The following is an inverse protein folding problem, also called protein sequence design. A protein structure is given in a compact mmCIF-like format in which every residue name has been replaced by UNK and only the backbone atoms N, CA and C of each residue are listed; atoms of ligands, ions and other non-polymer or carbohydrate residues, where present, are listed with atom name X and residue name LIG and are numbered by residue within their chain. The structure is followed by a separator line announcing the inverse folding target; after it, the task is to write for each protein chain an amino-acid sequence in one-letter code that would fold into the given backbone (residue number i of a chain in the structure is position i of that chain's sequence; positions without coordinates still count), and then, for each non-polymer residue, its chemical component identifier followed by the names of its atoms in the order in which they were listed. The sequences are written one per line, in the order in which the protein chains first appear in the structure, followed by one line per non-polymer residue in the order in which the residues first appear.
data_IF_192251932340
#
_entry.id   IF_192251932340
#
_cell.length_a   1.000
_cell.length_b   1.000
_cell.length_c   1.000
_cell.angle_alpha   90.00
_cell.angle_beta   90.00
_cell.angle_gamma   90.00
#
_symmetry.space_group_name_H-M   'P 1'
#
loop_
_entity.id
_entity.type
_entity.pdbx_description
1 polymer ?
#
# COMPACT_ATOMS: atom_id res chain seq x y z
N UNK A 1 -11.83 22.12 8.75
CA UNK A 1 -12.35 23.86 8.05
C UNK A 1 -11.22 24.28 6.77
N UNK A 2 -12.20 24.72 5.86
CA UNK A 2 -11.70 25.73 4.74
C UNK A 2 -10.60 26.74 4.31
N UNK A 3 -9.46 26.68 4.71
CA UNK A 3 -8.62 27.92 4.87
C UNK A 3 -8.93 28.87 3.23
N UNK A 4 -9.05 29.76 4.12
CA UNK A 4 -9.24 30.82 2.87
C UNK A 4 -8.10 31.24 2.11
N UNK A 5 -7.77 32.07 0.82
CA UNK A 5 -6.80 31.67 0.01
C UNK A 5 -6.79 33.74 0.11
N UNK A 6 -5.71 34.09 0.86
CA UNK A 6 -5.56 35.54 0.81
C UNK A 6 -5.48 36.08 -0.69
N UNK A 7 -6.26 37.08 -1.05
CA UNK A 7 -6.26 37.81 -2.25
C UNK A 7 -5.41 39.19 -2.22
N UNK A 8 -4.29 39.24 -2.22
CA UNK A 8 -3.56 40.71 -2.54
C UNK A 8 -3.17 41.04 -3.90
N UNK A 9 -3.67 42.19 -4.44
CA UNK A 9 -3.69 42.58 -6.08
C UNK A 9 -2.06 43.27 -6.19
N UNK A 10 -1.32 42.68 -6.70
CA UNK A 10 -0.01 43.11 -7.45
C UNK A 10 -0.99 44.67 -8.21
N UNK A 11 -0.07 45.45 -8.28
CA UNK A 11 -0.25 46.68 -9.23
C UNK A 11 -0.70 46.59 -10.57
N UNK A 12 -0.08 45.54 -11.52
CA UNK A 12 -0.51 45.18 -12.64
C UNK A 12 -1.76 44.46 -13.20
N UNK A 13 -2.62 44.35 -11.58
CA UNK A 13 -4.47 44.27 -12.17
C UNK A 13 -4.55 42.47 -12.28
N UNK A 14 -3.58 41.97 -12.47
CA UNK A 14 -3.76 40.38 -12.28
C UNK A 14 -4.32 39.56 -11.28
N UNK A 15 -4.73 38.97 -10.73
CA UNK A 15 -5.15 38.47 -9.39
C UNK A 15 -4.28 37.54 -8.83
N UNK A 16 -3.33 37.47 -8.63
CA UNK A 16 -2.27 36.86 -8.48
C UNK A 16 -3.16 35.68 -6.45
N UNK A 17 -3.44 34.36 -7.41
CA UNK A 17 -3.93 33.54 -6.08
C UNK A 17 -2.40 33.01 -5.35
N UNK A 18 -1.87 33.71 -4.21
CA UNK A 18 -0.62 33.03 -3.60
C UNK A 18 -1.39 31.99 -2.81
N UNK A 19 -0.74 30.73 -3.12
CA UNK A 19 -1.56 29.17 -1.95
C UNK A 19 -0.50 29.65 -0.85
N UNK A 20 -1.61 29.64 -0.01
CA UNK A 20 -0.89 30.28 1.27
C UNK A 20 -0.13 28.31 1.73
N UNK A 21 1.19 28.38 2.43
CA UNK A 21 2.01 27.71 2.91
C UNK A 21 1.17 26.99 4.08
N UNK A 22 1.22 25.47 4.28
CA UNK A 22 0.18 25.10 5.45
C UNK A 22 1.81 25.13 6.80
N UNK A 23 0.87 24.83 7.91
CA UNK A 23 2.23 25.59 8.90
C UNK A 23 2.64 24.14 8.88
N UNK A 24 3.83 23.75 9.12
CA UNK A 24 5.14 22.62 9.39
C UNK A 24 5.34 22.06 8.06
N UNK A 25 5.00 22.81 6.85
CA UNK A 25 5.40 22.23 5.01
C UNK A 25 6.08 23.01 5.06
N UNK A 26 7.08 22.65 4.31
CA UNK A 26 8.40 23.54 3.33
C UNK A 26 8.07 23.96 1.75
N UNK A 27 8.41 25.29 1.47
CA UNK A 27 8.53 25.03 -0.22
C UNK A 27 9.35 25.35 -0.54
N UNK A 28 9.90 25.11 -1.64
CA UNK A 28 11.08 25.01 -2.48
C UNK A 28 10.68 24.98 -4.02
N UNK A 29 11.35 25.50 -4.73
CA UNK A 29 11.25 25.80 -5.78
C UNK A 29 12.69 25.21 -6.40
N UNK A 30 12.25 24.17 -7.42
CA UNK A 30 13.43 23.41 -8.52
C UNK A 30 14.34 24.59 -8.87
N UNK A 31 15.35 23.65 -8.73
CA UNK A 31 16.22 24.50 -9.64
C UNK A 31 16.98 23.13 -10.73
N UNK A 32 17.97 23.46 -11.57
CA UNK A 32 18.52 22.75 -13.18
C UNK A 32 19.12 21.53 -12.46
N UNK A 33 18.59 20.36 -12.75
CA UNK A 33 19.02 18.81 -12.24
C UNK A 33 20.64 18.94 -12.68
N UNK A 34 20.94 18.28 -11.24
CA UNK A 34 22.57 18.48 -11.37
C UNK A 34 23.24 17.17 -11.99
N UNK A 35 22.58 16.28 -12.35
CA UNK A 35 22.93 14.95 -13.20
C UNK A 35 23.31 15.25 -14.80
N UNK A 36 24.51 14.82 -15.15
CA UNK A 36 25.24 14.64 -16.42
C UNK A 36 23.94 14.21 -17.66
N UNK A 37 23.60 15.07 -18.81
CA UNK A 37 22.85 14.58 -19.38
C UNK A 37 21.35 14.43 -19.27
N UNK A 38 20.87 15.27 -17.52
CA UNK A 38 19.56 15.77 -17.43
C UNK A 38 19.52 17.51 -17.33
N UNK A 39 20.30 18.09 -18.21
CA UNK A 39 20.44 19.97 -18.25
C UNK A 39 19.04 20.23 -18.42
N UNK A 40 18.60 19.37 -19.55
CA UNK A 40 17.39 19.79 -19.47
C UNK A 40 15.94 19.82 -18.45
N UNK A 41 16.39 19.59 -17.11
CA UNK A 41 15.16 18.84 -16.54
C UNK A 41 15.24 19.61 -14.94
N UNK A 42 13.80 19.88 -14.07
CA UNK A 42 14.18 20.56 -13.04
C UNK A 42 14.29 19.19 -11.12
N UNK A 43 14.86 19.52 -10.56
CA UNK A 43 14.65 18.83 -9.80
C UNK A 43 14.88 19.46 -7.94
N UNK A 44 14.68 19.12 -6.99
CA UNK A 44 14.04 19.26 -5.82
C UNK A 44 15.21 18.72 -5.16
N UNK A 45 16.31 18.64 -4.33
CA UNK A 45 16.81 17.66 -3.34
C UNK A 45 16.24 17.90 -2.00
N UNK A 46 15.28 16.82 -1.90
CA UNK A 46 14.48 16.87 -0.38
C UNK A 46 15.54 16.22 0.69
N UNK A 47 16.15 15.26 0.83
CA UNK A 47 17.04 14.22 1.65
C UNK A 47 18.29 14.39 1.01
N UNK A 48 19.16 14.48 1.25
CA UNK A 48 20.87 14.90 0.43
C UNK A 48 21.09 12.97 0.62
N UNK A 49 21.94 12.86 -0.14
CA UNK A 49 22.96 11.28 -0.31
C UNK A 49 23.03 11.09 1.13
N UNK A 50 22.87 9.83 1.87
CA UNK A 50 23.87 9.30 2.78
C UNK A 50 23.87 7.57 2.52
N UNK A 51 25.31 7.34 3.57
CA UNK A 51 25.84 5.86 3.33
C UNK A 51 24.63 5.10 3.88
N UNK A 52 23.50 5.53 4.90
CA UNK A 52 22.41 5.07 5.49
C UNK A 52 21.76 4.98 4.98
N UNK A 53 20.50 4.47 5.25
CA UNK A 53 18.79 4.18 4.23
C UNK A 53 18.14 5.56 5.13
N UNK A 54 17.49 5.83 4.48
CA UNK A 54 16.22 7.24 5.14
C UNK A 54 15.16 6.09 4.72
N UNK A 55 13.78 6.37 5.87
CA UNK A 55 12.54 5.72 5.66
C UNK A 55 11.70 6.44 6.19
N UNK A 56 10.45 7.05 6.12
CA UNK A 56 9.62 7.51 5.90
C UNK A 56 8.10 8.24 5.15
N UNK A 57 7.57 8.61 5.29
CA UNK A 57 6.66 9.54 4.14
C UNK A 57 7.05 10.79 4.08
N UNK A 58 6.82 10.70 2.19
CA UNK A 58 6.69 12.40 2.13
C UNK A 58 5.45 12.73 1.50
N UNK A 59 4.82 13.67 2.05
CA UNK A 59 3.65 14.13 1.58
C UNK A 59 4.03 15.65 1.02
N UNK A 60 3.25 15.66 -0.52
CA UNK A 60 3.70 16.74 -0.85
C UNK A 60 2.71 17.23 -2.07
N UNK A 61 2.72 18.67 -2.54
CA UNK A 61 2.03 19.50 -3.28
C UNK A 61 2.15 20.65 -4.36
N UNK A 62 2.59 19.69 -5.56
CA UNK A 62 3.71 20.86 -6.29
C UNK A 62 2.52 21.09 -7.60
N UNK A 63 3.11 22.45 -8.27
CA UNK A 63 2.73 23.32 -9.28
C UNK A 63 2.39 22.83 -10.19
N UNK A 64 2.49 21.28 -10.12
CA UNK A 64 2.61 20.70 -12.12
C UNK A 64 3.08 19.03 -11.30
N UNK A 65 2.13 18.14 -12.05
CA UNK A 65 2.93 16.95 -12.52
C UNK A 65 4.45 16.31 -12.19
N UNK A 66 5.05 15.67 -11.33
CA UNK A 66 6.04 15.70 -11.19
C UNK A 66 6.89 14.03 -10.65
N UNK A 67 7.82 13.91 -10.63
CA UNK A 67 8.84 12.47 -10.62
C UNK A 67 8.75 12.12 -9.08
N UNK A 68 9.08 11.11 -8.17
CA UNK A 68 8.86 11.07 -6.87
C UNK A 68 10.01 10.49 -7.30
N UNK A 69 11.87 10.62 -6.19
CA UNK A 69 12.76 9.83 -7.23
C UNK A 69 13.70 9.41 -5.56
N UNK A 70 13.91 8.00 -5.15
CA UNK A 70 14.65 7.57 -4.31
C UNK A 70 15.77 6.71 -4.86
N UNK A 71 17.15 6.78 -4.10
CA UNK A 71 18.31 5.69 -4.56
C UNK A 71 18.53 4.73 -3.89
N UNK A 72 19.71 4.05 -4.77
CA UNK A 72 20.06 3.09 -4.05
C UNK A 72 21.43 2.72 -4.28
N UNK A 73 21.69 2.62 -3.40
CA UNK A 73 23.60 2.71 -3.53
C UNK A 73 24.31 3.38 -2.60
N UNK A 74 25.58 3.52 -3.00
CA UNK A 74 26.56 3.52 -4.16
C UNK A 74 26.48 1.75 -4.87
N UNK A 75 26.29 2.09 -6.46
CA UNK A 75 26.65 0.91 -6.97
C UNK A 75 27.61 0.17 -7.63
N UNK A 76 28.56 -0.44 -7.36
CA UNK A 76 29.54 -1.27 -7.96
C UNK A 76 29.70 -1.31 -9.46
N UNK A 77 31.07 -1.80 -9.49
CA UNK A 77 31.16 -2.18 -11.25
C UNK A 77 30.26 -3.48 -11.95
N UNK A 78 29.66 -3.41 -12.87
CA UNK A 78 28.62 -3.83 -13.60
C UNK A 78 27.47 -3.99 -12.83
N UNK A 79 26.76 -3.30 -11.62
CA UNK A 79 25.30 -3.32 -11.17
C UNK A 79 24.39 -2.52 -11.84
N UNK A 80 24.98 -1.59 -12.81
CA UNK A 80 23.89 -0.78 -13.30
C UNK A 80 23.19 -1.34 -14.60
N UNK A 81 23.26 -2.47 -14.64
CA UNK A 81 23.00 -2.81 -16.54
C UNK A 81 21.68 -2.96 -15.76
N UNK A 82 21.05 -2.76 -17.17
CA UNK A 82 19.04 -3.01 -17.14
C UNK A 82 18.81 -1.78 -16.32
N UNK A 83 19.30 -1.59 -15.24
CA UNK A 83 18.39 -0.53 -14.21
C UNK A 83 18.65 1.11 -14.69
N UNK A 84 17.50 1.53 -14.33
CA UNK A 84 17.57 3.25 -14.70
C UNK A 84 18.75 3.79 -12.98
N UNK A 85 19.61 4.75 -13.56
CA UNK A 85 20.84 4.84 -12.59
C UNK A 85 20.92 6.51 -12.84
N UNK A 86 21.27 7.29 -11.55
CA UNK A 86 21.89 8.44 -11.90
C UNK A 86 23.24 8.83 -11.13
N UNK A 87 24.27 9.41 -11.34
CA UNK A 87 25.49 9.91 -11.10
C UNK A 87 25.45 11.43 -10.45
N UNK A 88 24.92 12.10 -9.07
CA UNK A 88 24.58 12.82 -8.72
C UNK A 88 26.06 14.04 -8.69
N UNK A 89 27.01 12.94 -8.29
CA UNK A 89 28.26 13.77 -8.43
C UNK A 89 29.63 13.51 -9.96
N UNK A 90 28.85 13.28 -10.61
CA UNK A 90 29.41 12.58 -11.85
C UNK A 90 30.20 11.46 -11.37
N UNK A 91 30.64 10.55 -10.82
CA UNK A 91 31.50 9.77 -10.26
C UNK A 91 30.65 8.69 -10.17
N UNK A 92 30.03 8.64 -9.23
CA UNK A 92 29.50 7.60 -7.97
C UNK A 92 28.28 7.26 -8.84
N UNK A 93 27.63 6.16 -9.06
CA UNK A 93 26.61 5.67 -9.37
C UNK A 93 25.79 5.09 -8.79
N UNK A 94 24.06 5.47 -8.49
CA UNK A 94 23.29 4.82 -7.98
C UNK A 94 22.09 4.44 -8.90
N UNK A 95 21.56 3.43 -8.47
CA UNK A 95 20.31 3.01 -9.47
C UNK A 95 19.03 3.62 -8.50
N UNK A 96 18.34 4.09 -9.53
CA UNK A 96 17.05 5.09 -8.67
C UNK A 96 15.65 4.58 -8.89
N UNK A 97 14.58 4.19 -7.81
CA UNK A 97 13.32 3.80 -7.86
C UNK A 97 13.25 5.14 -8.38
N UNK A 98 11.95 6.00 -9.38
CA UNK A 98 11.23 6.80 -9.90
C UNK A 98 9.52 6.33 -9.89
N UNK A 99 8.65 7.01 -9.62
CA UNK A 99 7.25 7.19 -9.46
C UNK A 99 6.72 8.34 -9.84
N UNK A 100 6.10 7.46 -10.68
CA UNK A 100 5.02 9.14 -11.37
C UNK A 100 3.55 8.95 -10.83
N UNK A 101 3.41 9.99 -9.80
CA UNK A 101 2.16 9.64 -9.19
C UNK A 101 0.92 10.61 -10.27
N UNK A 102 -0.05 9.97 -9.97
CA UNK A 102 -1.41 10.15 -10.69
C UNK A 102 -1.40 11.81 -10.64
N UNK A 103 -1.59 12.29 -9.75
CA UNK A 103 -1.56 13.83 -8.97
C UNK A 103 -0.58 14.05 -8.37
N UNK A 104 -0.60 15.86 -8.65
CA UNK A 104 0.37 16.39 -8.45
C UNK A 104 0.67 16.66 -6.99
N UNK A 105 -0.36 16.14 -5.77
CA UNK A 105 -0.36 16.30 -4.86
C UNK A 105 -0.24 14.51 -4.47
N UNK A 106 -0.03 14.34 -2.82
CA UNK A 106 0.11 13.11 -2.13
C UNK A 106 0.80 12.52 -1.76
N UNK A 107 0.71 11.38 -1.21
CA UNK A 107 1.77 10.88 -0.34
C UNK A 107 2.60 9.60 -0.78
N UNK A 108 3.70 9.62 -0.25
CA UNK A 108 4.42 8.44 -0.50
C UNK A 108 5.51 8.11 0.43
N UNK A 109 5.00 7.08 0.33
CA UNK A 109 6.34 6.31 1.69
C UNK A 109 7.83 5.48 0.86
N UNK A 110 8.63 5.55 1.48
CA UNK A 110 10.25 5.84 0.71
C UNK A 110 11.09 4.47 1.66
N UNK A 111 11.50 3.83 0.85
CA UNK A 111 13.53 3.37 1.72
C UNK A 111 13.94 3.73 0.32
N UNK A 112 15.29 4.59 0.98
CA UNK A 112 16.73 4.63 0.21
C UNK A 112 17.46 5.96 0.59
N UNK A 113 18.98 5.96 -0.31
CA UNK A 113 20.31 6.68 0.30
C UNK A 113 19.89 8.17 -0.26
N UNK A 114 18.83 8.60 -0.87
CA UNK A 114 18.44 10.26 -0.81
C UNK A 114 17.08 10.34 -1.59
N UNK A 115 16.42 11.38 -1.57
CA UNK A 115 14.80 12.39 -1.54
C UNK A 115 14.93 12.65 -2.85
N UNK A 116 14.26 13.01 -3.88
CA UNK A 116 14.53 13.95 -4.83
C UNK A 116 13.22 14.01 -5.56
N UNK A 117 12.69 15.34 -5.48
CA UNK A 117 11.41 15.27 -6.36
C UNK A 117 12.07 16.06 -7.84
N UNK A 118 11.35 15.45 -9.19
CA UNK A 118 11.54 15.81 -10.59
C UNK A 118 10.64 16.30 -11.26
N UNK A 119 10.70 16.45 -12.56
CA UNK A 119 10.71 17.15 -14.16
C UNK A 119 11.21 16.41 -14.81
N UNK A 120 10.51 16.27 -16.10
CA UNK A 120 11.37 16.21 -17.19
C UNK A 120 11.22 17.74 -17.69
N UNK A 121 10.47 18.72 -17.70
CA UNK A 121 10.16 20.19 -17.76
C UNK A 121 11.61 20.72 -17.74
N UNK A 122 11.88 21.48 -18.45
CA UNK A 122 12.86 23.00 -18.22
C UNK A 122 12.74 24.20 -17.34
N UNK A 123 11.54 24.47 -17.53
CA UNK A 123 10.78 25.71 -16.36
C UNK A 123 11.04 25.04 -14.94
N UNK A 124 10.91 25.32 -13.86
CA UNK A 124 11.49 25.59 -12.58
C UNK A 124 9.56 25.24 -12.33
N UNK A 125 9.58 24.33 -11.44
CA UNK A 125 8.20 24.03 -10.18
C UNK A 125 8.68 24.54 -8.50
N UNK A 126 7.51 24.91 -8.57
CA UNK A 126 7.62 24.63 -6.98
C UNK A 126 6.61 23.82 -6.18
N UNK A 127 7.28 23.11 -4.72
CA UNK A 127 6.71 22.25 -4.20
C UNK A 127 6.61 22.75 -2.97
N UNK A 128 5.40 22.04 -1.97
CA UNK A 128 4.89 22.37 -0.97
C UNK A 128 5.16 20.97 -0.37
N UNK A 129 6.15 20.53 0.43
CA UNK A 129 6.07 19.62 0.84
C UNK A 129 6.42 19.04 2.80
N UNK A 130 5.73 17.73 3.46
CA UNK A 130 6.80 17.26 4.85
C UNK A 130 6.99 16.08 4.35
N UNK A 131 8.61 15.93 5.06
CA UNK A 131 8.97 14.72 5.22
C UNK A 131 9.19 14.10 6.05
N UNK A 132 8.44 13.45 6.95
CA UNK A 132 8.67 12.20 8.13
C UNK A 132 10.10 11.09 7.82
N UNK A 133 10.72 11.39 8.59
CA UNK A 133 11.77 10.18 7.97
C UNK A 133 12.83 10.07 8.86
N UNK A 134 13.43 9.10 9.23
CA UNK A 134 14.42 8.83 9.98
C UNK A 134 15.46 8.25 9.07
N UNK A 135 16.98 8.85 9.30
CA UNK A 135 18.59 8.45 8.80
C UNK A 135 18.52 7.00 9.95
N UNK A 136 18.66 5.77 8.78
CA UNK A 136 18.49 4.69 9.85
C UNK A 136 20.32 3.91 9.43
N UNK A 137 20.99 3.81 10.22
CA UNK A 137 22.24 2.89 10.18
C UNK A 137 21.57 2.03 9.73
N UNK A 138 22.77 1.09 8.58
CA UNK A 138 22.34 -0.69 8.22
C UNK A 138 22.81 -1.57 9.14
N UNK A 139 21.58 -2.63 9.16
CA UNK A 139 21.53 -3.38 10.13
C UNK A 139 21.04 -4.83 9.61
N UNK A 140 20.66 -5.81 10.23
CA UNK A 140 19.99 -6.73 9.30
C UNK A 140 18.87 -6.85 9.21
N UNK A 141 18.16 -5.52 9.23
CA UNK A 141 16.77 -5.42 8.97
C UNK A 141 16.74 -4.11 7.95
N UNK A 142 18.00 -3.43 7.92
CA UNK A 142 17.97 -2.01 6.85
C UNK A 142 18.69 -2.02 6.55
N UNK A 143 18.75 -2.61 5.43
CA UNK A 143 20.02 -3.01 4.61
C UNK A 143 19.32 -2.11 2.64
N UNK A 144 20.67 -1.77 1.83
CA UNK A 144 20.60 -1.45 0.85
C UNK A 144 21.64 -2.10 -0.38
N UNK A 145 21.08 -2.14 -1.62
CA UNK A 145 21.95 -3.04 -2.49
C UNK A 145 21.91 -3.38 -3.61
N UNK A 146 22.54 -4.30 -3.96
CA UNK A 146 22.03 -4.93 -5.80
C UNK A 146 22.10 -6.51 -5.21
N UNK A 147 21.23 -7.09 -6.22
CA UNK A 147 21.27 -8.52 -6.18
C UNK A 147 21.17 -9.22 -7.12
N UNK A 148 21.40 -10.18 -8.19
CA UNK A 148 21.00 -10.45 -9.31
C UNK A 148 20.11 -11.90 -8.72
N UNK A 149 19.10 -12.04 -9.83
CA UNK A 149 18.57 -13.30 -9.70
C UNK A 149 18.66 -14.59 -9.58
N UNK A 150 18.20 -15.08 -8.83
CA UNK A 150 18.60 -16.74 -9.16
C UNK A 150 17.32 -17.58 -9.13
N UNK A 151 17.15 -18.52 -10.24
CA UNK A 151 16.46 -19.37 -10.33
C UNK A 151 15.65 -19.63 -8.81
N UNK A 152 13.63 -20.05 -8.82
CA UNK A 152 13.45 -20.18 -7.90
C UNK A 152 13.39 -21.68 -7.41
N UNK A 153 14.16 -21.53 -5.87
CA UNK A 153 13.94 -22.71 -5.56
C UNK A 153 12.97 -23.53 -5.05
N UNK A 154 11.48 -22.95 -4.87
CA UNK A 154 10.78 -23.44 -4.64
C UNK A 154 10.09 -24.76 -5.81
N UNK A 155 9.50 -25.10 -5.19
CA UNK A 155 8.86 -26.38 -5.77
C UNK A 155 7.61 -26.23 -6.90
N UNK A 156 8.12 -26.55 -7.99
CA UNK A 156 6.41 -26.04 -9.04
C UNK A 156 7.34 -24.61 -9.69
N UNK A 157 7.93 -23.99 -9.05
CA UNK A 157 8.44 -22.23 -9.47
C UNK A 157 9.71 -22.67 -10.22
N UNK A 158 10.21 -23.62 -10.87
CA UNK A 158 11.97 -23.77 -11.64
C UNK A 158 12.21 -23.11 -12.95
N UNK A 159 10.71 -22.83 -13.29
CA UNK A 159 10.91 -21.66 -14.83
C UNK A 159 11.01 -20.45 -14.33
N UNK A 160 10.68 -20.24 -13.26
CA UNK A 160 10.81 -18.19 -12.57
C UNK A 160 12.27 -18.30 -12.03
N UNK A 161 12.46 -16.88 -11.86
CA UNK A 161 13.79 -16.19 -11.42
C UNK A 161 12.91 -15.52 -9.83
N UNK A 162 13.71 -15.38 -8.81
CA UNK A 162 13.86 -14.88 -7.64
C UNK A 162 15.04 -14.19 -7.43
N UNK A 163 14.60 -12.82 -6.34
CA UNK A 163 16.24 -12.28 -5.56
C UNK A 163 15.46 -12.06 -4.60
N UNK A 164 16.12 -13.12 -3.45
CA UNK A 164 15.79 -12.80 -2.27
C UNK A 164 16.59 -11.64 -1.14
N UNK A 165 15.23 -10.97 -0.39
CA UNK A 165 16.51 -9.65 0.39
C UNK A 165 16.38 -10.10 1.35
N UNK A 166 14.87 -10.85 2.60
CA UNK A 166 14.91 -11.52 3.58
C UNK A 166 14.71 -12.89 3.33
N UNK A 167 16.01 -13.42 4.06
CA UNK A 167 16.01 -15.19 4.03
C UNK A 167 14.20 -15.57 4.82
N UNK A 168 13.76 -16.50 4.77
CA UNK A 168 12.73 -17.30 5.80
C UNK A 168 13.30 -17.08 7.04
N UNK A 169 12.80 -17.01 8.11
CA UNK A 169 13.03 -16.93 9.36
C UNK A 169 11.91 -16.93 10.45
N UNK A 170 12.49 -17.31 11.36
CA UNK A 170 11.20 -17.14 12.63
C UNK A 170 10.94 -16.08 13.12
N UNK A 171 11.68 -14.78 12.24
CA UNK A 171 11.40 -13.20 12.75
C UNK A 171 10.48 -12.89 11.76
N UNK A 172 9.90 -11.76 12.24
CA UNK A 172 8.80 -11.25 11.70
C UNK A 172 9.31 -9.73 10.76
N UNK A 173 9.45 -9.72 9.50
CA UNK A 173 10.03 -8.13 9.22
C UNK A 173 8.39 -6.88 9.03
N UNK A 174 8.37 -6.04 9.25
CA UNK A 174 7.52 -5.19 8.50
C UNK A 174 8.12 -3.87 8.55
N UNK A 175 7.91 -3.21 7.32
CA UNK A 175 8.87 -2.34 6.56
C UNK A 175 8.21 -1.70 5.50
N UNK A 176 9.26 -0.72 4.53
CA UNK A 176 8.77 -0.21 3.44
C UNK A 176 10.30 -1.05 2.70
N UNK A 177 9.93 -1.04 1.79
CA UNK A 177 10.95 -1.82 0.25
C UNK A 177 10.77 -0.70 -0.30
N UNK A 178 11.54 0.08 -0.94
CA UNK A 178 11.87 0.58 -2.36
C UNK A 178 12.38 0.01 -3.23
N UNK A 179 12.03 -0.13 -4.68
CA UNK A 179 13.14 -0.95 -5.78
C UNK A 179 13.35 -0.22 -6.86
N UNK A 180 13.83 -0.90 -7.73
CA UNK A 180 14.61 -0.75 -9.30
C UNK A 180 14.83 -2.09 -9.83
N UNK A 181 14.71 -2.75 -10.52
CA UNK A 181 14.70 -3.75 -11.37
C UNK A 181 14.94 -3.56 -12.86
N UNK A 182 15.62 -4.33 -13.63
CA UNK A 182 15.90 -4.73 -15.13
C UNK A 182 15.05 -4.69 -16.09
N UNK A 183 13.81 -5.35 -15.52
CA UNK A 183 12.78 -6.18 -16.22
C UNK A 183 11.52 -5.61 -14.81
N UNK A 184 9.89 -6.05 -15.24
CA UNK A 184 8.94 -6.04 -14.80
C UNK A 184 9.13 -7.54 -13.29
N UNK A 185 9.06 -7.33 -12.13
CA UNK A 185 8.45 -8.07 -11.33
C UNK A 185 7.40 -8.14 -10.63
N UNK A 186 7.69 -9.63 -10.04
CA UNK A 186 6.21 -9.64 -8.61
C UNK A 186 6.93 -9.12 -7.33
N UNK A 187 6.60 -8.92 -6.63
CA UNK A 187 6.58 -8.76 -4.97
C UNK A 187 6.52 -9.76 -3.87
N UNK A 188 6.91 -10.47 -3.65
CA UNK A 188 6.60 -11.40 -2.85
C UNK A 188 6.88 -11.12 -1.23
N UNK A 189 6.01 -11.76 -0.50
CA UNK A 189 6.22 -11.57 1.14
C UNK A 189 5.68 -13.43 1.46
N UNK A 190 6.56 -13.62 2.42
CA UNK A 190 6.09 -15.48 3.23
C UNK A 190 5.61 -15.00 4.59
N UNK A 191 4.37 -16.07 4.65
CA UNK A 191 4.22 -16.07 6.14
C UNK A 191 4.34 -17.30 6.44
N UNK A 192 5.06 -18.19 7.50
CA UNK A 192 5.40 -19.11 7.91
C UNK A 192 6.54 -19.77 8.37
N UNK A 193 6.57 -20.88 8.89
CA UNK A 193 6.05 -22.28 8.70
C UNK A 193 4.70 -22.32 8.58
N UNK A 194 3.73 -22.65 8.03
CA UNK A 194 2.17 -22.92 8.48
C UNK A 194 1.77 -24.04 8.94
N UNK A 195 1.06 -23.96 9.48
CA UNK A 195 -0.19 -25.42 10.54
C UNK A 195 -0.21 -26.13 9.59
N UNK A 196 -0.55 -27.53 9.90
CA UNK A 196 -1.14 -28.41 9.18
C UNK A 196 -2.39 -28.16 9.01
N UNK A 197 -3.54 -27.26 9.38
CA UNK A 197 -4.64 -27.26 9.51
C UNK A 197 -4.96 -25.66 8.84
N UNK A 198 -3.89 -25.22 8.33
CA UNK A 198 -3.60 -23.92 7.70
C UNK A 198 -3.86 -24.53 6.08
N UNK A 199 -4.97 -23.73 5.47
CA UNK A 199 -5.01 -24.06 3.65
C UNK A 199 -4.60 -22.77 2.89
N UNK A 200 -3.98 -21.75 2.54
CA UNK A 200 -3.73 -20.79 2.07
C UNK A 200 -3.98 -20.86 0.51
N UNK A 201 -4.33 -19.89 -0.14
CA UNK A 201 -4.68 -19.79 -1.43
C UNK A 201 -3.29 -20.10 -2.38
N UNK A 202 -1.79 -19.53 -1.73
CA UNK A 202 -0.82 -19.55 -2.47
C UNK A 202 0.59 -20.16 -1.20
N UNK A 203 0.80 -21.04 -1.62
CA UNK A 203 1.91 -21.65 -0.96
C UNK A 203 3.47 -21.61 -1.53
N UNK A 204 4.41 -21.89 -0.89
CA UNK A 204 5.84 -21.67 -1.17
C UNK A 204 6.68 -22.40 -0.57
N UNK A 205 7.33 -23.57 -1.23
CA UNK A 205 8.22 -24.41 -0.53
C UNK A 205 9.26 -25.29 -0.95
N UNK A 206 10.51 -25.21 -0.31
CA UNK A 206 11.97 -25.99 -1.00
C UNK A 206 11.99 -27.30 -1.14
N UNK A 207 11.17 -27.61 0.12
CA UNK A 207 11.79 -29.07 0.67
C UNK A 207 10.11 -30.13 0.93
N UNK A 208 9.26 -29.87 0.40
CA UNK A 208 7.88 -30.00 0.53
C UNK A 208 6.79 -30.31 1.65
N UNK A 209 8.34 -29.82 2.71
CA UNK A 209 7.59 -30.31 4.20
C UNK A 209 7.18 -29.03 5.14
N UNK A 210 8.27 -27.68 4.75
CA UNK A 210 8.15 -26.51 5.37
C UNK A 210 7.54 -25.56 4.56
N UNK A 211 6.14 -25.63 5.09
CA UNK A 211 4.83 -24.34 3.90
C UNK A 211 5.17 -22.81 4.48
N UNK A 212 5.18 -22.49 3.60
CA UNK A 212 5.20 -21.13 3.45
C UNK A 212 3.60 -20.35 3.11
N UNK A 213 3.28 -19.79 3.67
CA UNK A 213 1.81 -18.59 2.71
C UNK A 213 2.69 -17.33 2.06
N UNK A 214 2.12 -17.59 1.11
CA UNK A 214 2.99 -16.68 -0.28
C UNK A 214 2.15 -15.38 -0.76
N UNK A 215 2.06 -14.21 0.07
CA UNK A 215 1.81 -13.16 -0.71
C UNK A 215 2.45 -12.76 -1.62
N UNK A 216 1.23 -12.08 -2.68
CA UNK A 216 2.03 -12.25 -4.10
C UNK A 216 1.02 -10.57 -4.64
N UNK A 217 2.46 -9.93 -5.09
CA UNK A 217 1.46 -8.65 -5.44
C UNK A 217 2.10 -8.55 -7.12
N UNK A 218 1.69 -8.52 -7.99
CA UNK A 218 2.14 -8.28 -9.57
C UNK A 218 2.00 -6.37 -9.57
N UNK A 219 3.04 -5.86 -9.71
CA UNK A 219 2.63 -4.35 -10.22
C UNK A 219 2.48 -4.08 -11.52
N UNK A 220 2.93 -4.80 -12.11
CA UNK A 220 3.34 -4.72 -13.38
C UNK A 220 4.38 -3.88 -14.35
N UNK A 221 5.02 -3.72 -13.04
CA UNK A 221 6.23 -2.56 -12.93
C UNK A 221 7.78 -3.28 -12.56
N UNK A 222 8.75 -2.33 -13.31
CA UNK A 222 9.99 -2.75 -12.39
C UNK A 222 10.49 -1.85 -11.55
N UNK A 223 10.24 -1.14 -10.99
CA UNK A 223 10.07 -0.15 -9.86
C UNK A 223 9.16 0.50 -8.96
N UNK A 224 9.49 0.47 -7.51
CA UNK A 224 8.06 1.15 -6.89
C UNK A 224 9.19 1.38 -5.38
N UNK A 225 7.74 1.34 -4.91
CA UNK A 225 7.79 1.34 -2.94
C UNK A 225 6.76 0.36 -2.58
N UNK A 226 7.29 -0.27 -1.86
CA UNK A 226 5.62 -1.19 -1.16
C UNK A 226 6.01 -1.35 0.54
N UNK A 227 4.93 -1.09 1.16
CA UNK A 227 5.09 -1.74 2.69
C UNK A 227 4.46 -2.95 2.83
N UNK A 228 5.30 -4.06 3.62
CA UNK A 228 5.56 -5.71 3.70
C UNK A 228 5.00 -5.51 5.14
N UNK A 229 4.75 -7.04 5.30
CA UNK A 229 4.86 -7.80 6.17
C UNK A 229 5.12 -8.99 5.78
N UNK A 230 6.24 -9.99 6.64
CA UNK A 230 6.13 -11.52 6.37
C UNK A 230 7.40 -11.94 6.80
N UNK A 231 8.04 -13.18 7.23
CA UNK A 231 8.85 -13.84 7.65
C UNK A 231 10.08 -14.29 6.31
N UNK A 232 9.35 -13.56 5.27
CA UNK A 232 10.81 -13.22 4.42
C UNK A 232 10.16 -12.52 3.14
N UNK A 233 11.37 -12.02 2.79
CA UNK A 233 10.87 -10.81 1.41
C UNK A 233 11.68 -11.14 0.07
N UNK A 234 10.95 -10.79 -1.18
CA UNK A 234 12.04 -11.26 -2.13
C UNK A 234 10.87 -10.83 -3.10
N UNK A 235 11.47 -10.37 -4.67
CA UNK A 235 11.09 -10.07 -5.90
C UNK A 235 11.40 -11.37 -6.72
N UNK A 236 10.42 -11.46 -7.80
CA UNK A 236 10.26 -12.45 -8.50
C UNK A 236 10.19 -12.53 -9.77
N UNK A 237 10.34 -12.97 -10.91
CA UNK A 237 10.11 -12.72 -12.21
C UNK A 237 9.65 -14.58 -13.33
N UNK A 238 8.35 -14.11 -13.64
CA UNK A 238 8.10 -15.44 -14.97
C UNK A 238 8.95 -15.36 -16.04
N UNK A 239 10.23 -15.69 -15.51
CA UNK A 239 11.02 -16.12 -16.99
C UNK A 239 12.10 -16.77 -16.17
N UNK A 240 12.87 -17.25 -17.67
CA UNK A 240 13.96 -18.06 -17.21
C UNK A 240 15.39 -17.45 -17.41
N UNK A 241 15.38 -15.81 -17.53
CA UNK A 241 16.09 -14.60 -17.49
C UNK A 241 16.42 -14.08 -16.21
N UNK A 242 17.91 -13.93 -15.85
CA UNK A 242 18.33 -13.26 -14.79
C UNK A 242 18.34 -12.02 -14.49
N UNK A 243 17.25 -11.16 -13.66
CA UNK A 243 17.15 -10.05 -13.67
C UNK A 243 18.08 -9.37 -12.12
N UNK A 244 18.72 -7.74 -12.69
CA UNK A 244 18.82 -6.93 -11.62
C UNK A 244 17.95 -6.03 -10.73
N UNK A 245 18.00 -6.45 -9.15
CA UNK A 245 17.55 -5.98 -9.07
C UNK A 245 18.36 -4.81 -8.19
N UNK A 246 18.31 -3.66 -7.80
CA UNK A 246 18.66 -2.53 -6.64
C UNK A 246 17.38 -2.11 -5.60
N UNK A 247 17.55 -1.95 -4.13
CA UNK A 247 16.72 -1.84 -3.54
C UNK A 247 17.32 -1.00 -2.11
N UNK A 248 16.35 -0.09 -1.60
CA UNK A 248 16.84 -0.49 0.57
C UNK A 248 15.38 -0.47 0.65
N UNK A 249 15.50 -1.27 1.83
CA UNK A 249 14.28 -1.56 2.35
C UNK A 249 14.69 -0.92 4.14
N UNK A 250 13.99 -1.24 4.66
CA UNK A 250 13.92 -0.30 5.96
C UNK A 250 13.27 -1.09 7.10
N UNK A 251 12.87 -2.03 7.94
CA UNK A 251 12.22 -2.96 8.57
C UNK A 251 12.57 -3.09 10.03
N UNK A 252 11.35 -3.26 10.43
CA UNK A 252 11.44 -3.18 12.47
C UNK A 252 11.31 -4.62 11.79
N UNK A 253 12.31 -5.58 12.62
CA UNK A 253 12.36 -6.99 13.38
C UNK A 253 11.37 -7.46 14.02
N UNK A 254 10.99 -8.27 14.88
CA UNK A 254 10.31 -8.74 15.97
C UNK A 254 10.78 -10.25 15.94
N UNK A 255 10.98 -10.63 16.85
CA UNK A 255 11.60 -11.99 17.03
C UNK A 255 9.69 -12.80 17.28
N UNK A 256 9.83 -13.83 16.47
CA UNK A 256 8.50 -14.77 17.18
C UNK A 256 8.85 -15.16 18.76
N UNK A 257 7.98 -14.57 19.72
CA UNK A 257 7.50 -15.45 21.12
C UNK A 257 6.68 -16.37 20.28
N UNK A 258 7.56 -17.60 20.12
CA UNK A 258 6.37 -19.02 20.41
C UNK A 258 5.78 -18.68 21.81
N UNK A 259 5.28 -17.96 22.11
CA UNK A 259 3.80 -18.22 22.84
C UNK A 259 2.84 -18.38 21.95
N UNK A 260 2.13 -20.13 21.91
CA UNK A 260 0.87 -20.04 21.59
C UNK A 260 0.23 -18.22 21.81
N UNK A 261 -0.48 -17.62 20.65
CA UNK A 261 -0.94 -16.82 20.56
C UNK A 261 -2.06 -16.85 21.70
N UNK A 262 -1.96 -16.20 22.78
CA UNK A 262 -2.67 -15.60 23.90
C UNK A 262 -3.28 -14.34 22.85
N UNK A 263 -4.27 -14.54 22.52
CA UNK A 263 -4.77 -13.77 21.61
C UNK A 263 -4.98 -12.12 22.18
N UNK A 264 -3.90 -11.49 21.94
CA UNK A 264 -4.07 -9.69 22.44
C UNK A 264 -5.70 -10.01 21.48
N UNK A 265 -6.74 -9.06 21.76
CA UNK A 265 -7.84 -8.88 21.19
C UNK A 265 -7.27 -8.03 20.58
N UNK A 266 -7.24 -7.96 18.77
CA UNK A 266 -7.73 -7.10 17.85
C UNK A 266 -9.12 -6.32 18.49
N UNK A 267 -9.02 -5.38 18.55
CA UNK A 267 -9.98 -4.33 19.16
C UNK A 267 -11.06 -4.83 17.88
N UNK A 268 -12.46 -5.11 18.31
CA UNK A 268 -13.26 -5.82 17.12
C UNK A 268 -13.45 -4.29 16.47
N UNK A 269 -13.28 -3.96 15.13
CA UNK A 269 -13.17 -2.89 14.22
C UNK A 269 -14.59 -2.92 14.32
N UNK A 270 -15.43 -2.08 13.80
CA UNK A 270 -16.70 -1.89 13.84
C UNK A 270 -16.83 -1.17 12.31
N UNK A 271 -17.57 -1.92 11.33
CA UNK A 271 -17.93 -1.39 10.11
C UNK A 271 -19.16 -1.14 9.86
N UNK A 272 -19.52 -0.30 9.16
CA UNK A 272 -20.87 0.63 9.06
C UNK A 272 -21.49 0.22 7.57
N UNK A 273 -23.27 -0.17 7.92
CA UNK A 273 -24.13 -0.06 6.25
C UNK A 273 -24.77 0.89 6.95
N UNK A 274 -25.02 1.49 5.80
CA UNK A 274 -26.46 2.54 5.37
C UNK A 274 -27.78 2.16 4.79
N UNK A 275 -28.68 2.10 5.43
CA UNK A 275 -30.23 1.79 4.79
C UNK A 275 -30.36 3.31 3.97
N UNK A 276 -30.12 3.58 3.18
CA UNK A 276 -30.57 5.05 2.68
C UNK A 276 -32.06 5.32 2.39
N UNK A 277 -32.66 6.28 2.72
CA UNK A 277 -33.74 7.01 2.41
C UNK A 277 -34.66 6.47 0.67
N UNK A 278 -35.62 5.88 0.91
CA UNK A 278 -36.83 5.88 -0.46
C UNK A 278 -36.59 4.31 -0.62
N UNK A 279 -35.61 3.22 -0.22
CA UNK A 279 -35.82 2.01 -0.25
C UNK A 279 -36.93 0.70 0.47
N UNK A 280 -37.73 1.50 1.01
CA UNK A 280 -38.98 0.90 1.06
C UNK A 280 -39.93 0.64 -0.20
N UNK A 281 -39.68 1.04 -1.16
CA UNK A 281 -39.71 0.80 -2.77
C UNK A 281 -39.08 0.26 -3.27
N UNK A 282 -39.55 -0.86 -4.38
CA UNK A 282 -38.48 -1.48 -5.39
C UNK A 282 -37.70 -0.69 -6.17
N UNK A 283 -36.72 -0.77 -6.59
CA UNK A 283 -35.73 -0.26 -7.45
C UNK A 283 -34.26 0.26 -7.15
N UNK A 284 -33.91 -0.14 -5.63
CA UNK A 284 -32.76 -0.25 -5.06
C UNK A 284 -31.74 -1.37 -5.61
N UNK A 285 -33.04 -2.32 -6.01
CA UNK A 285 -32.07 -4.05 -5.89
C UNK A 285 -31.29 -3.98 -7.67
N UNK A 286 -32.09 -3.02 -8.37
CA UNK A 286 -30.94 -3.04 -9.53
C UNK A 286 -29.84 -2.27 -9.69
N UNK A 287 -29.84 -1.41 -8.37
CA UNK A 287 -28.08 -0.54 -8.39
C UNK A 287 -27.50 -1.48 -7.12
N UNK A 288 -28.02 -2.08 -6.61
CA UNK A 288 -27.57 -2.88 -5.04
C UNK A 288 -27.13 -1.67 -3.87
N UNK A 289 -28.30 -0.43 -4.06
CA UNK A 289 -28.20 0.42 -3.18
C UNK A 289 -29.14 0.53 -2.16
N UNK A 290 -29.89 -0.62 -2.00
CA UNK A 290 -30.19 -0.81 -0.72
C UNK A 290 -29.52 -1.14 0.54
N UNK A 291 -28.85 -1.58 0.66
CA UNK A 291 -27.56 -1.45 1.58
C UNK A 291 -26.34 -0.81 1.27
N UNK A 292 -25.62 0.01 1.98
CA UNK A 292 -24.38 0.82 1.26
C UNK A 292 -23.64 0.14 2.82
N UNK A 293 -22.45 -0.67 2.19
CA UNK A 293 -21.94 -0.72 1.39
C UNK A 293 -22.95 -1.83 0.97
N UNK A 294 -23.53 -2.90 0.14
CA UNK A 294 -24.11 -3.88 -0.35
C UNK A 294 -23.39 -5.00 -0.15
N UNK A 295 -21.43 -4.74 -0.20
CA UNK A 295 -20.74 -5.99 0.33
C UNK A 295 -19.88 -5.58 1.16
N UNK A 296 -19.28 -6.30 2.50
CA UNK A 296 -18.76 -6.31 3.26
C UNK A 296 -17.50 -7.38 2.98
N UNK A 297 -16.28 -6.93 3.13
CA UNK A 297 -15.35 -8.00 3.91
C UNK A 297 -14.53 -7.56 5.07
N UNK A 298 -14.81 -8.77 6.04
CA UNK A 298 -14.44 -8.24 7.52
C UNK A 298 -13.72 -9.60 8.04
N UNK A 299 -12.84 -9.45 9.12
CA UNK A 299 -11.99 -10.83 9.63
C UNK A 299 -12.93 -11.02 10.71
N UNK A 300 -12.95 -12.15 11.08
CA UNK A 300 -13.45 -12.85 13.00
C UNK A 300 -12.94 -12.46 13.55
N UNK A 301 -14.16 -11.57 14.38
CA UNK A 301 -14.18 -10.68 15.50
C UNK A 301 -14.75 -9.44 15.02
N UNK A 302 -14.68 -9.42 13.86
CA UNK A 302 -15.24 -7.64 13.89
C UNK A 302 -16.83 -7.19 14.06
N UNK A 303 -17.38 -6.39 14.11
CA UNK A 303 -18.82 -5.73 14.50
C UNK A 303 -19.51 -5.36 13.34
N UNK A 304 -20.32 -5.19 12.66
CA UNK A 304 -21.50 -4.43 11.67
C UNK A 304 -22.02 -3.68 12.09
N UNK A 305 -22.29 -2.51 11.85
CA UNK A 305 -23.08 -1.79 12.48
C UNK A 305 -24.07 -1.50 11.25
N UNK A 306 -25.42 -1.84 11.20
CA UNK A 306 -26.21 -1.28 10.38
C UNK A 306 -26.96 -0.16 10.85
N UNK A 307 -26.95 1.29 9.95
CA UNK A 307 -28.06 2.24 9.96
C UNK A 307 -29.20 2.11 9.19
N UNK A 308 -30.33 2.67 9.80
CA UNK A 308 -31.37 3.25 9.43
C UNK A 308 -31.85 4.52 8.94
N UNK A 309 -31.19 4.96 7.81
CA UNK A 309 -31.69 6.55 7.41
C UNK A 309 -32.86 6.31 6.36
N UNK A 310 -33.88 5.33 6.55
CA UNK A 310 -34.91 5.22 5.51
C UNK A 310 -35.83 5.56 6.70
N UNK A 311 -37.12 6.48 6.21
CA UNK A 311 -38.72 6.47 6.68
C UNK A 311 -39.57 5.49 7.31
N UNK A 312 -38.91 3.94 6.32
CA UNK A 312 -39.49 3.46 6.67
C UNK A 312 -38.60 2.53 7.66
N UNK A 313 -39.72 1.17 8.73
CA UNK A 313 -38.78 0.60 9.62
C UNK A 313 -38.37 -0.84 8.32
N UNK A 314 -37.29 -1.47 8.89
CA UNK A 314 -36.59 -2.44 8.28
C UNK A 314 -35.87 -3.54 9.25
N UNK A 315 -35.84 -4.87 8.49
CA UNK A 315 -34.96 -5.74 8.87
C UNK A 315 -33.21 -5.70 8.68
N UNK A 316 -32.69 -6.58 9.12
CA UNK A 316 -31.28 -7.19 8.68
C UNK A 316 -31.37 -8.20 9.22
N UNK A 317 -32.06 -9.19 8.40
CA UNK A 317 -32.06 -10.64 8.95
C UNK A 317 -31.39 -11.85 7.87
N UNK A 318 -30.49 -12.57 8.37
CA UNK A 318 -29.58 -13.63 7.14
C UNK A 318 -30.15 -14.59 7.03
N UNK A 319 -29.74 -15.09 5.90
CA UNK A 319 -30.61 -15.92 4.91
C UNK A 319 -29.42 -17.02 3.76
N UNK A 320 -30.27 -18.27 3.79
CA UNK A 320 -29.84 -19.19 3.42
C UNK A 320 -31.01 -19.02 2.14
N UNK A 321 -30.52 -20.25 1.43
CA UNK A 321 -31.31 -20.72 0.12
C UNK A 321 -32.93 -21.09 0.27
N UNK A 322 -33.15 -20.94 2.04
CA UNK A 322 -34.34 -21.75 1.77
C UNK A 322 -35.18 -20.56 2.85
N UNK A 323 -34.52 -19.46 3.01
CA UNK A 323 -35.08 -18.44 3.96
C UNK A 323 -34.08 -17.78 4.82
N UNK A 324 -35.02 -17.32 6.29
CA UNK A 324 -34.22 -17.01 7.37
C UNK A 324 -33.27 -18.28 7.88
N UNK A 325 -32.12 -17.86 8.18
CA UNK A 325 -30.94 -18.96 8.40
C UNK A 325 -31.12 -19.16 9.92
N UNK A 326 -31.48 -18.23 10.81
CA UNK A 326 -31.37 -17.51 12.25
C UNK A 326 -29.98 -17.10 13.00
N UNK A 327 -28.95 -16.96 12.05
CA UNK A 327 -27.56 -16.14 12.54
C UNK A 327 -27.77 -15.28 13.05
N UNK A 328 -28.49 -14.36 12.16
CA UNK A 328 -28.57 -12.86 12.72
C UNK A 328 -29.93 -12.54 12.26
N UNK A 329 -30.86 -11.56 13.22
CA UNK A 329 -32.05 -10.91 13.07
C UNK A 329 -32.35 -10.22 14.07
N UNK A 330 -32.07 -8.18 13.60
CA UNK A 330 -32.24 -7.28 13.89
C UNK A 330 -33.59 -6.76 14.55
N UNK A 331 -34.53 -8.07 14.23
CA UNK A 331 -35.85 -7.76 14.23
C UNK A 331 -36.47 -6.45 13.58
N UNK A 332 -37.44 -5.81 13.85
CA UNK A 332 -37.89 -4.40 13.41
C UNK A 332 -37.28 -3.63 13.92
N UNK A 333 -36.28 -2.88 12.97
CA UNK A 333 -35.92 -1.75 13.64
C UNK A 333 -36.34 -0.06 12.82
N UNK A 334 -36.55 0.92 13.88
CA UNK A 334 -37.14 2.09 13.23
C UNK A 334 -36.13 2.88 12.57
N UNK A 335 -36.86 4.50 11.67
CA UNK A 335 -35.28 5.08 11.20
C UNK A 335 -35.04 5.60 12.14
N UNK A 336 -33.71 5.86 12.18
CA UNK A 336 -32.35 6.94 13.06
C UNK A 336 -31.71 5.44 13.97
N UNK A 337 -32.51 4.40 14.12
CA UNK A 337 -31.97 3.14 15.19
C UNK A 337 -31.36 2.17 14.24
N UNK A 338 -30.29 1.99 15.40
CA UNK A 338 -29.16 1.10 14.63
C UNK A 338 -29.42 -0.35 15.08
N UNK A 339 -28.63 -1.41 14.65
CA UNK A 339 -28.35 -2.54 14.75
C UNK A 339 -26.89 -3.04 14.38
N UNK A 340 -26.29 -4.03 15.62
CA UNK A 340 -25.23 -4.44 15.73
C UNK A 340 -25.20 -5.87 15.58
N UNK A 341 -24.01 -6.48 14.81
CA UNK A 341 -23.73 -7.88 14.63
C UNK A 341 -22.38 -8.21 15.18
N UNK A 342 -21.73 -9.12 15.95
CA UNK A 342 -20.44 -9.14 15.42
C UNK A 342 -20.10 -11.00 15.22
N UNK A 343 -19.55 -10.74 14.07
CA UNK A 343 -19.28 -11.88 13.69
C UNK A 343 -18.10 -12.75 13.41
N UNK A 344 -17.91 -14.16 14.93
CA UNK A 344 -17.08 -14.68 15.18
C UNK A 344 -16.74 -15.97 14.22
N UNK A 345 -17.36 -16.03 13.43
CA UNK A 345 -17.05 -17.48 12.44
C UNK A 345 -16.39 -16.95 11.08
N UNK A 346 -15.68 -17.57 10.13
CA UNK A 346 -15.18 -17.22 8.96
C UNK A 346 -16.31 -17.72 8.24
N UNK A 347 -17.12 -17.79 6.84
CA UNK A 347 -18.24 -17.71 6.00
C UNK A 347 -18.54 -16.23 5.37
N UNK A 348 -19.67 -16.76 4.21
CA UNK A 348 -20.19 -15.69 3.89
C UNK A 348 -21.63 -15.95 4.16
N UNK A 349 -22.32 -14.43 4.24
CA UNK A 349 -23.35 -14.29 5.28
C UNK A 349 -24.11 -13.41 4.06
N UNK A 350 -25.13 -13.79 3.61
CA UNK A 350 -26.44 -13.20 2.95
C UNK A 350 -27.16 -12.49 3.82
N UNK A 351 -27.66 -11.51 3.58
CA UNK A 351 -28.95 -11.03 4.54
C UNK A 351 -30.02 -10.23 3.44
N UNK A 352 -31.07 -9.77 4.20
CA UNK A 352 -32.07 -9.23 3.87
C UNK A 352 -33.46 -8.41 4.60
N UNK A 353 -34.15 -7.79 4.28
CA UNK A 353 -35.57 -7.07 4.72
C UNK A 353 -36.63 -8.38 4.32
N UNK A 354 -36.69 -8.89 5.89
CA UNK A 354 -38.07 -9.43 5.59
C UNK A 354 -39.47 -8.73 5.14
N UNK A 355 -39.77 -7.27 5.37
CA UNK A 355 -40.56 -6.41 5.42
C UNK A 355 -40.49 -6.16 3.81
N UNK A 356 -39.21 -6.34 3.19
CA UNK A 356 -38.85 -5.63 1.82
C UNK A 356 -37.90 -6.64 1.27
N UNK A 357 -38.20 -7.63 0.85
CA UNK A 357 -37.70 -8.93 0.15
C UNK A 357 -36.49 -8.30 -0.97
N UNK A 358 -36.56 -7.21 -1.46
CA UNK A 358 -35.88 -6.88 -2.69
C UNK A 358 -34.79 -6.27 -2.22
N UNK A 359 -34.25 -5.91 -0.89
CA UNK A 359 -33.01 -5.42 -0.35
C UNK A 359 -32.32 -6.49 0.20
N UNK A 360 -31.38 -6.98 -0.62
CA UNK A 360 -30.32 -7.80 -0.23
C UNK A 360 -28.82 -7.17 0.21
N UNK A 361 -27.98 -7.81 0.55
CA UNK A 361 -26.93 -7.26 1.26
C UNK A 361 -25.66 -8.43 1.38
N UNK A 362 -24.70 -8.75 1.94
CA UNK A 362 -23.20 -9.46 1.99
C UNK A 362 -22.74 -9.58 2.92
N UNK A 363 -22.43 -10.15 3.68
CA UNK A 363 -20.81 -10.08 4.62
C UNK A 363 -20.32 -11.32 4.18
N UNK A 364 -18.97 -11.14 3.93
CA UNK A 364 -17.96 -11.90 3.84
C UNK A 364 -17.05 -11.66 4.80
N UNK A 365 -16.35 -13.03 5.48
CA UNK A 365 -15.78 -13.00 6.90
C UNK A 365 -14.88 -13.95 6.72
N UNK A 366 -13.47 -13.47 6.47
CA UNK A 366 -12.05 -14.03 6.36
C UNK A 366 -11.69 -14.42 7.43
#
# INVERSE_FOLDING_TARGET
MLNAAQTELDYSGECVIEKLLEEGWSRTTSTQHPGIGHESHQSVMILPLSENVYSGTLNYDATESIQLITLHGPLNDGEDKGQATWSPDGMTKYALTFVNPDNAQGEWKFAGNALVIHTKKTEPFTVDYIVESEEKVISDSVITGTIQSMQDPGMGHESDQLAIIFAPSSDVYSGILSYSASENIQLISLRGPIGPDENPEQTWTVDGTTIFEMTFVDPANKMGSWEFSGNALALGAKNTTSFTLSYSVSALKSEEMISPISAMPIAPLIHYVSIPANVSSPGCESTNECYIPYSLEIVAGDTVSWSNNDIGAHTVTSTNSDGPDGVFDSSLFMTGDTFEYTFTNSGKYDYYCMVHPWMMGKVSVN
#
